data_IF_564739189670
#
_entry.id   IF_564739189670
#
_cell.length_a   1.000
_cell.length_b   1.000
_cell.length_c   1.000
_cell.angle_alpha   90.00
_cell.angle_beta   90.00
_cell.angle_gamma   90.00
#
_symmetry.space_group_name_H-M   'P 1'
#
loop_
_entity.id
_entity.type
_entity.pdbx_description
1 polymer ?
#
# COMPACT_ATOMS: atom_id res chain seq x y z
N UNK A 1 2.89 9.45 6.25
CA UNK A 1 2.46 8.83 7.65
C UNK A 1 2.92 7.74 8.10
N UNK A 2 2.86 7.30 9.47
CA UNK A 2 3.43 6.07 9.69
C UNK A 2 2.71 5.22 10.76
N UNK A 3 1.61 3.87 10.43
CA UNK A 3 0.47 3.34 11.18
C UNK A 3 1.47 2.31 11.72
N UNK A 4 0.92 1.62 13.09
CA UNK A 4 1.61 0.57 13.99
C UNK A 4 0.09 -0.11 14.24
N UNK A 5 0.10 -1.55 13.55
CA UNK A 5 -0.84 -2.28 13.72
C UNK A 5 -0.63 -3.10 14.80
N UNK A 6 -1.22 -2.57 15.79
CA UNK A 6 -0.57 -3.26 17.69
C UNK A 6 -1.66 -4.64 17.96
N UNK A 7 -2.94 -4.70 16.96
CA UNK A 7 -3.56 -6.03 17.28
C UNK A 7 -4.64 -6.40 15.89
N UNK A 8 -5.00 -7.65 15.94
CA UNK A 8 -5.95 -7.63 14.70
C UNK A 8 -7.45 -6.88 14.93
N UNK A 9 -7.85 -6.54 13.95
CA UNK A 9 -9.29 -5.76 13.82
C UNK A 9 -9.89 -7.03 13.49
N UNK A 10 -11.41 -6.70 14.49
CA UNK A 10 -12.82 -7.49 14.16
C UNK A 10 -13.12 -6.97 13.29
N UNK A 11 -13.94 -7.62 12.07
CA UNK A 11 -14.99 -7.43 10.99
C UNK A 11 -16.26 -7.56 11.43
N UNK A 12 -16.94 -6.27 11.14
CA UNK A 12 -18.34 -5.88 11.29
C UNK A 12 -18.49 -5.93 12.36
N UNK A 13 -17.88 -5.30 13.88
CA UNK A 13 -17.44 -4.67 14.83
C UNK A 13 -17.39 -3.10 14.70
N UNK A 14 -18.07 -2.37 15.77
CA UNK A 14 -17.80 -1.43 15.68
C UNK A 14 -16.16 -0.84 16.11
N UNK A 15 -16.08 0.31 15.34
CA UNK A 15 -14.61 1.26 15.63
C UNK A 15 -14.85 2.20 16.15
N UNK A 16 -14.06 3.28 17.08
CA UNK A 16 -14.20 4.27 17.32
C UNK A 16 -12.92 4.50 16.95
N UNK A 17 -12.06 5.89 16.23
CA UNK A 17 -11.22 6.40 15.81
C UNK A 17 -11.05 7.88 16.61
N UNK A 18 -9.72 8.46 17.90
CA UNK A 18 -9.65 9.54 18.43
C UNK A 18 -8.50 10.31 17.60
N UNK A 19 -9.16 11.18 16.95
CA UNK A 19 -7.79 11.90 16.20
C UNK A 19 -7.43 13.30 16.86
N UNK A 20 -6.05 13.99 17.03
CA UNK A 20 -5.81 14.78 17.92
C UNK A 20 -4.80 15.58 17.12
N UNK A 21 -5.15 16.66 17.01
CA UNK A 21 -3.60 18.03 16.36
C UNK A 21 -3.06 18.12 16.95
N UNK A 22 -1.39 18.13 16.94
CA UNK A 22 -0.48 17.53 17.52
C UNK A 22 0.19 19.26 17.79
N UNK A 23 0.43 19.94 16.15
CA UNK A 23 1.13 21.11 16.32
C UNK A 23 0.49 21.06 14.62
N UNK A 24 -0.31 22.73 14.64
CA UNK A 24 -0.71 23.10 13.19
C UNK A 24 1.01 24.06 13.23
N UNK A 25 0.99 24.03 11.88
CA UNK A 25 2.65 24.95 11.23
C UNK A 25 2.04 25.70 10.17
N UNK A 26 2.64 26.74 9.42
CA UNK A 26 2.13 27.25 8.14
C UNK A 26 2.38 26.25 7.23
N UNK A 27 3.53 25.38 6.83
CA UNK A 27 3.50 24.52 5.80
C UNK A 27 3.10 22.86 6.12
N UNK A 28 2.74 22.68 7.44
CA UNK A 28 2.73 21.23 8.08
C UNK A 28 1.97 21.70 9.00
N UNK A 29 0.43 20.33 9.11
CA UNK A 29 0.14 20.38 10.21
C UNK A 29 0.28 18.73 10.70
N UNK A 30 0.84 18.23 12.18
CA UNK A 30 0.81 16.98 12.80
C UNK A 30 0.02 16.24 13.39
N UNK A 31 -0.52 15.05 13.01
CA UNK A 31 -1.57 14.92 13.39
C UNK A 31 -1.54 13.23 13.97
N UNK A 32 -2.07 12.99 14.91
CA UNK A 32 -1.99 11.71 15.63
C UNK A 32 -3.68 11.33 15.58
N UNK A 33 -3.70 10.05 15.44
CA UNK A 33 -5.23 9.31 15.87
C UNK A 33 -4.42 7.35 15.60
N UNK A 34 -6.00 6.96 16.93
CA UNK A 34 -5.68 5.69 17.29
C UNK A 34 -7.10 5.26 16.93
N UNK A 35 -7.45 4.26 16.44
CA UNK A 35 -8.27 3.46 15.91
C UNK A 35 -8.74 2.24 17.22
N UNK A 36 -9.81 1.94 17.55
CA UNK A 36 -9.91 1.57 19.06
C UNK A 36 -11.09 0.50 18.40
N UNK A 37 -11.28 -0.59 19.09
CA UNK A 37 -11.81 -1.48 18.94
C UNK A 37 -12.71 -2.71 20.26
N UNK A 38 -13.46 -2.59 21.28
CA UNK A 38 -13.67 -3.01 22.08
C UNK A 38 -12.96 -2.49 23.26
N UNK A 39 -12.44 -0.89 23.32
CA UNK A 39 -11.53 -0.08 23.88
C UNK A 39 -10.48 -0.74 23.87
N UNK A 40 -9.93 -1.62 22.85
CA UNK A 40 -8.46 -1.87 23.06
C UNK A 40 -8.05 -1.09 21.55
N UNK A 41 -7.09 -0.61 21.98
CA UNK A 41 -6.20 -0.08 20.25
C UNK A 41 -5.87 -0.84 19.77
N UNK A 42 -5.88 -0.69 18.23
CA UNK A 42 -5.92 -1.58 17.11
C UNK A 42 -4.83 -0.74 16.50
N UNK A 43 -5.12 0.34 16.23
CA UNK A 43 -3.72 1.13 15.10
C UNK A 43 -3.56 2.09 15.63
N UNK A 44 -2.43 2.56 15.37
CA UNK A 44 -1.85 3.56 15.87
C UNK A 44 -1.26 4.66 14.79
N UNK A 45 -1.68 5.54 14.61
CA UNK A 45 -0.85 6.61 13.23
C UNK A 45 -0.22 7.81 13.98
N UNK A 46 0.73 8.36 13.24
CA UNK A 46 1.09 9.37 13.53
C UNK A 46 1.27 10.08 12.18
N UNK A 47 0.73 11.56 11.61
CA UNK A 47 0.62 11.74 9.92
C UNK A 47 1.14 13.13 10.11
N UNK A 48 2.14 13.70 8.77
CA UNK A 48 1.64 14.64 8.46
C UNK A 48 0.75 15.52 7.12
N UNK A 49 0.32 16.76 7.46
CA UNK A 49 -0.14 17.09 6.26
C UNK A 49 0.09 18.15 5.86
N UNK A 50 0.60 18.38 4.58
CA UNK A 50 1.00 19.09 3.88
C UNK A 50 0.10 19.55 2.60
N UNK A 51 0.29 21.02 1.65
CA UNK A 51 -0.61 21.16 0.77
C UNK A 51 0.56 20.58 -0.36
N UNK A 52 0.00 19.43 -0.83
CA UNK A 52 0.42 18.90 -2.25
C UNK A 52 0.42 19.60 -3.30
N UNK A 53 -0.27 20.76 -3.37
CA UNK A 53 -0.48 22.32 -4.85
C UNK A 53 0.79 22.79 -4.73
N UNK A 54 1.36 23.24 -3.52
CA UNK A 54 2.44 23.77 -3.50
C UNK A 54 3.88 23.32 -4.27
N UNK A 55 4.21 24.63 -5.55
CA UNK A 55 5.24 24.07 -6.41
C UNK A 55 6.67 25.09 -5.63
N UNK A 56 7.11 23.62 -5.80
CA UNK A 56 8.78 24.14 -5.37
C UNK A 56 9.43 25.18 -6.67
N UNK A 57 10.26 25.55 -6.11
CA UNK A 57 11.40 26.26 -6.57
C UNK A 57 12.43 25.43 -7.20
N UNK A 58 12.79 24.13 -6.99
CA UNK A 58 13.58 23.70 -6.78
C UNK A 58 13.17 22.22 -7.92
N UNK A 59 13.63 22.16 -8.98
CA UNK A 59 13.44 21.47 -10.21
C UNK A 59 13.42 20.33 -9.49
N UNK A 60 12.74 19.13 -10.15
CA UNK A 60 12.78 17.58 -9.64
C UNK A 60 14.02 17.12 -10.20
N UNK A 61 15.25 17.21 -9.56
CA UNK A 61 16.22 16.48 -10.22
C UNK A 61 15.97 14.96 -10.26
N UNK A 62 15.90 14.65 -9.35
CA UNK A 62 15.79 12.93 -9.33
C UNK A 62 13.84 12.64 -8.98
N UNK A 63 13.97 11.82 -9.64
CA UNK A 63 12.74 10.35 -9.72
C UNK A 63 12.90 9.05 -9.89
N UNK A 64 11.86 8.45 -9.24
CA UNK A 64 12.17 6.97 -9.56
C UNK A 64 11.16 6.90 -10.80
N UNK A 65 11.63 5.61 -12.07
CA UNK A 65 10.90 5.61 -13.19
C UNK A 65 10.10 4.26 -12.97
N UNK A 66 8.95 4.37 -13.21
CA UNK A 66 7.99 3.38 -13.42
C UNK A 66 8.53 2.26 -13.71
N UNK A 67 8.22 0.99 -13.28
CA UNK A 67 9.36 -0.15 -14.10
C UNK A 67 8.55 -0.54 -15.35
N UNK A 68 8.78 -0.99 -16.76
CA UNK A 68 7.80 -1.64 -17.18
C UNK A 68 7.00 -2.57 -16.85
N UNK A 69 5.69 -2.28 -17.43
CA UNK A 69 4.47 -2.96 -17.72
C UNK A 69 3.75 -3.55 -18.67
N UNK A 70 2.83 -4.32 -19.03
CA UNK A 70 1.89 -4.81 -19.96
C UNK A 70 0.53 -3.98 -19.95
N UNK A 71 -0.29 -3.47 -20.61
CA UNK A 71 -1.28 -2.62 -20.58
C UNK A 71 -1.83 -2.98 -19.43
N UNK A 72 -3.31 -2.87 -18.71
CA UNK A 72 -3.92 -3.50 -17.77
C UNK A 72 -4.56 -4.58 -18.12
N UNK A 73 -5.15 -4.62 -19.54
CA UNK A 73 -5.88 -5.71 -20.15
C UNK A 73 -5.38 -7.10 -20.09
N UNK A 74 -4.05 -6.78 -20.61
CA UNK A 74 -3.11 -7.63 -20.85
C UNK A 74 -2.55 -8.24 -19.30
N UNK A 75 -2.81 -7.92 -18.43
CA UNK A 75 -2.75 -8.49 -17.09
C UNK A 75 -3.75 -9.14 -16.23
N UNK A 76 -3.37 -10.70 -15.28
CA UNK A 76 -4.55 -10.99 -15.25
C UNK A 76 -5.08 -10.80 -13.77
N UNK A 77 -6.43 -10.70 -13.35
CA UNK A 77 -7.10 -9.85 -12.19
C UNK A 77 -6.82 -10.52 -11.24
N UNK A 78 -6.33 -10.13 -10.09
CA UNK A 78 -5.92 -10.74 -8.99
C UNK A 78 -7.19 -11.24 -8.34
N UNK A 79 -7.19 -12.89 -7.68
CA UNK A 79 -8.64 -13.41 -7.68
C UNK A 79 -7.76 -13.59 -5.71
N UNK A 80 -9.06 -13.85 -4.99
CA UNK A 80 -9.09 -14.10 -3.41
C UNK A 80 -8.39 -15.34 -3.52
N UNK A 81 -8.50 -15.97 -4.24
CA UNK A 81 -8.16 -17.79 -4.05
C UNK A 81 -6.68 -17.38 -4.20
N UNK A 82 -6.00 -17.45 -4.95
CA UNK A 82 -4.39 -17.21 -5.34
C UNK A 82 -3.84 -16.85 -3.83
N UNK A 83 -4.23 -16.23 -2.80
CA UNK A 83 -3.65 -16.01 -1.31
C UNK A 83 -4.39 -17.44 -0.30
N UNK A 84 -5.52 -17.88 -0.69
CA UNK A 84 -6.22 -18.86 0.44
C UNK A 84 -7.25 -17.66 1.98
N UNK A 85 -6.79 -16.14 1.36
CA UNK A 85 -7.49 -15.73 2.03
C UNK A 85 -8.34 -14.29 1.62
N UNK A 86 -9.75 -14.55 1.38
CA UNK A 86 -10.33 -14.26 1.35
C UNK A 86 -10.82 -12.42 1.73
N UNK A 87 -10.49 -11.45 1.34
CA UNK A 87 -10.05 -9.81 1.50
C UNK A 87 -11.49 -9.29 1.07
N UNK A 88 -12.42 -9.02 2.19
CA UNK A 88 -13.10 -8.50 1.38
C UNK A 88 -13.31 -7.06 0.17
N UNK A 89 -12.60 -6.32 0.73
CA UNK A 89 -11.62 -4.97 0.65
C UNK A 89 -11.39 -5.00 -1.30
N UNK A 90 -10.64 -6.17 -1.38
CA UNK A 90 -10.53 -6.91 -3.19
C UNK A 90 -12.03 -6.41 -3.97
N UNK A 91 -13.43 -6.50 -3.43
CA UNK A 91 -14.50 -6.24 -3.81
C UNK A 91 -14.40 -4.75 -4.57
N UNK A 92 -14.02 -3.84 -3.97
CA UNK A 92 -13.71 -2.32 -4.19
C UNK A 92 -12.77 -1.87 -5.08
N UNK A 93 -11.36 -2.82 -5.28
CA UNK A 93 -10.36 -2.27 -6.33
C UNK A 93 -10.22 -3.74 -7.22
N UNK A 94 -10.22 -3.18 -8.68
CA UNK A 94 -9.55 -3.81 -9.79
C UNK A 94 -8.14 -4.16 -9.48
N UNK A 95 -7.47 -4.91 -8.81
CA UNK A 95 -5.72 -5.16 -8.89
C UNK A 95 -5.52 -6.25 -9.79
N UNK A 96 -4.58 -5.94 -11.13
CA UNK A 96 -4.28 -6.21 -12.44
C UNK A 96 -2.20 -6.55 -11.90
N UNK A 97 -1.96 -8.04 -11.89
CA UNK A 97 -0.76 -8.37 -11.48
C UNK A 97 0.36 -8.38 -12.74
N UNK A 98 1.19 -8.22 -13.01
CA UNK A 98 2.41 -8.55 -14.23
C UNK A 98 2.35 -10.10 -14.46
N UNK A 99 2.11 -10.20 -15.34
CA UNK A 99 1.87 -12.01 -16.27
C UNK A 99 3.00 -12.53 -14.99
N UNK A 100 3.89 -12.46 -15.03
CA UNK A 100 5.17 -13.05 -14.80
C UNK A 100 5.45 -13.59 -12.90
N UNK A 101 4.32 -12.64 -12.63
CA UNK A 101 4.27 -11.88 -11.21
C UNK A 101 3.01 -12.69 -10.01
N UNK A 102 2.25 -12.77 -11.43
CA UNK A 102 0.71 -13.11 -10.66
C UNK A 102 0.31 -14.60 -10.06
N UNK A 103 1.15 -15.44 -10.45
CA UNK A 103 1.17 -16.87 -10.08
C UNK A 103 2.17 -17.10 -8.53
N UNK A 104 1.45 -17.90 -7.55
CA UNK A 104 2.16 -18.46 -6.04
C UNK A 104 3.50 -18.94 -6.50
N UNK A 105 4.64 -18.51 -6.30
CA UNK A 105 5.80 -19.47 -6.81
C UNK A 105 6.55 -19.56 -7.92
N UNK A 106 6.04 -18.68 -8.51
CA UNK A 106 6.48 -18.61 -9.77
C UNK A 106 7.58 -17.42 -10.31
N UNK A 107 7.56 -16.00 -9.60
CA UNK A 107 8.55 -15.46 -9.61
C UNK A 107 9.97 -15.61 -9.08
N UNK A 108 11.34 -15.09 -9.77
CA UNK A 108 12.49 -15.22 -9.23
C UNK A 108 12.95 -14.09 -8.38
N UNK A 109 12.02 -13.33 -7.79
CA UNK A 109 12.58 -12.29 -6.97
C UNK A 109 11.44 -11.97 -5.67
N UNK A 110 11.28 -11.74 -4.88
CA UNK A 110 10.14 -11.25 -4.14
C UNK A 110 9.87 -9.92 -4.27
N UNK A 111 8.74 -9.60 -5.64
CA UNK A 111 8.26 -8.41 -5.99
C UNK A 111 7.05 -8.70 -6.89
N UNK A 112 6.61 -7.81 -6.35
CA UNK A 112 4.69 -8.03 -7.16
C UNK A 112 4.79 -6.49 -7.51
N UNK A 113 4.01 -6.20 -9.14
CA UNK A 113 3.97 -4.95 -9.66
C UNK A 113 2.63 -5.54 -10.41
N UNK A 114 1.83 -4.06 -10.30
CA UNK A 114 0.16 -4.44 -10.55
C UNK A 114 -0.13 -2.74 -11.08
N UNK A 115 -1.26 -3.04 -11.44
CA UNK A 115 -2.29 -1.62 -12.19
C UNK A 115 -3.23 -2.05 -10.86
N UNK A 116 -3.47 -0.93 -10.16
CA UNK A 116 -4.31 -0.70 -8.92
C UNK A 116 -5.84 0.66 -9.49
N UNK A 117 -7.18 0.42 -9.41
CA UNK A 117 -7.89 1.20 -9.41
C UNK A 117 -8.85 0.57 -8.61
N UNK A 118 -10.16 2.09 -8.52
CA UNK A 118 -11.27 1.36 -7.49
C UNK A 118 -12.32 0.77 -8.67
N UNK A 119 -13.05 0.16 -8.46
CA UNK A 119 -14.10 -0.51 -9.13
C UNK A 119 -15.03 0.05 -9.34
N UNK A 120 -15.57 1.23 -8.74
CA UNK A 120 -16.85 2.15 -9.19
C UNK A 120 -16.19 3.18 -9.82
N UNK A 121 -15.20 3.38 -10.32
CA UNK A 121 -14.65 4.51 -11.35
C UNK A 121 -13.89 5.87 -10.79
N UNK A 122 -14.12 5.62 -9.36
CA UNK A 122 -14.03 6.82 -8.19
C UNK A 122 -12.28 7.30 -9.04
N UNK A 123 -11.78 8.66 -9.33
CA UNK A 123 -10.02 8.84 -9.35
C UNK A 123 -9.94 8.81 -8.14
N UNK A 124 -8.39 8.06 -8.06
CA UNK A 124 -7.50 8.24 -6.60
C UNK A 124 -7.21 9.09 -6.33
N UNK A 125 -7.09 9.99 -5.22
CA UNK A 125 -6.90 11.07 -4.51
C UNK A 125 -5.73 10.53 -3.48
N UNK A 126 -4.91 11.33 -2.39
CA UNK A 126 -4.04 11.22 -1.77
C UNK A 126 -3.90 9.99 -0.33
N UNK A 127 -5.53 10.28 -0.08
CA UNK A 127 -6.02 8.98 0.77
C UNK A 127 -6.19 7.39 0.02
N UNK A 128 -6.86 7.32 -1.18
CA UNK A 128 -6.57 6.20 -2.09
C UNK A 128 -4.75 5.83 -2.28
N UNK A 129 -4.09 6.89 -2.83
CA UNK A 129 -2.50 6.76 -2.47
C UNK A 129 -1.83 5.51 -1.30
N UNK A 130 -2.56 5.89 -0.12
CA UNK A 130 -2.32 5.07 0.74
C UNK A 130 -2.94 3.88 0.85
N UNK A 131 -4.39 3.74 0.79
CA UNK A 131 -4.53 2.45 0.40
C UNK A 131 -3.77 1.34 -0.61
N UNK A 132 -3.31 1.91 -1.56
CA UNK A 132 -3.04 1.21 -2.79
C UNK A 132 -1.46 0.62 -2.39
N UNK A 133 -0.86 1.38 -1.57
CA UNK A 133 0.72 0.88 -1.15
C UNK A 133 0.22 -0.23 0.06
N UNK A 134 -0.81 -0.61 0.52
CA UNK A 134 -1.20 -1.79 0.55
C UNK A 134 -1.91 -2.69 0.41
N UNK A 135 -2.31 -2.29 -0.69
CA UNK A 135 -3.68 -3.49 -1.45
C UNK A 135 -2.98 -4.63 -2.46
N UNK A 136 -1.46 -4.74 -3.03
CA UNK A 136 -1.50 -5.96 -3.53
C UNK A 136 -0.87 -6.54 -2.87
N UNK A 137 -0.64 -8.42 -3.37
CA UNK A 137 -0.01 -9.45 -2.72
C UNK A 137 1.18 -9.10 -1.68
N UNK A 138 1.32 -9.57 -0.65
CA UNK A 138 2.93 -9.12 -0.47
C UNK A 138 4.00 -9.63 -1.32
N UNK A 139 4.78 -9.05 -1.36
CA UNK A 139 5.82 -9.23 -2.65
C UNK A 139 6.27 -10.53 -2.72
N UNK A 140 6.44 -11.27 -1.13
CA UNK A 140 6.92 -12.37 -1.03
C UNK A 140 6.21 -13.67 -2.02
N UNK A 141 5.13 -13.19 -2.05
CA UNK A 141 4.23 -14.44 -2.47
C UNK A 141 4.63 -15.17 -4.11
N UNK A 142 4.86 -14.57 -5.03
CA UNK A 142 5.43 -15.01 -6.02
C UNK A 142 6.50 -15.66 -5.85
N UNK A 143 8.26 -15.34 -4.89
CA UNK A 143 9.07 -16.12 -4.92
C UNK A 143 8.59 -17.40 -3.66
N UNK A 144 7.68 -17.08 -2.75
CA UNK A 144 7.88 -17.99 -1.84
C UNK A 144 6.39 -19.19 -1.69
N UNK A 145 5.56 -18.68 -2.44
CA UNK A 145 4.21 -19.58 -3.36
C UNK A 145 2.89 -19.41 -2.21
N UNK A 146 2.25 -19.87 -1.36
CA UNK A 146 1.04 -19.65 -0.43
C UNK A 146 1.49 -19.66 0.81
N UNK A 147 1.90 -17.92 1.10
CA UNK A 147 2.47 -17.98 1.85
C UNK A 147 1.17 -17.54 3.41
N UNK A 148 0.13 -17.59 2.86
CA UNK A 148 -0.99 -17.28 3.47
C UNK A 148 -0.97 -15.93 4.10
N UNK A 149 -1.54 -15.33 5.59
CA UNK A 149 -2.32 -13.96 5.91
C UNK A 149 -0.36 -13.67 6.16
N UNK A 150 -0.08 -12.59 5.92
CA UNK A 150 1.13 -11.50 6.34
C UNK A 150 0.64 -10.43 7.20
N UNK A 151 0.58 -10.39 8.42
CA UNK A 151 0.38 -9.27 9.23
C UNK A 151 1.75 -7.99 8.89
N UNK A 152 0.67 -7.15 8.72
CA UNK A 152 1.90 -5.75 8.92
C UNK A 152 1.78 -5.42 10.54
N UNK A 153 3.20 -5.04 10.55
CA UNK A 153 3.57 -4.52 11.78
C UNK A 153 3.76 -2.71 11.90
N UNK A 154 4.58 -2.66 11.03
CA UNK A 154 4.25 -0.89 10.70
C UNK A 154 4.10 -0.79 9.00
N UNK A 155 3.66 0.36 8.53
CA UNK A 155 3.96 0.70 7.60
C UNK A 155 3.84 2.22 7.64
N UNK A 156 5.22 2.84 6.83
CA UNK A 156 5.03 4.25 6.72
C UNK A 156 4.76 4.29 4.96
N UNK A 157 4.16 5.31 4.61
CA UNK A 157 3.77 6.07 3.32
C UNK A 157 4.15 7.84 3.40
N UNK A 158 4.75 7.93 1.87
CA UNK A 158 4.96 9.40 2.01
C UNK A 158 3.87 9.28 0.30
N UNK A 159 3.51 10.38 1.20
CA UNK A 159 2.60 10.77 -0.30
C UNK A 159 2.91 12.05 -1.01
N UNK A 160 3.68 11.77 -2.30
CA UNK A 160 4.42 13.31 -3.13
C UNK A 160 3.42 14.00 -3.76
N UNK A 161 2.28 13.51 -4.58
CA UNK A 161 1.89 14.38 -4.98
C UNK A 161 0.37 13.90 -5.46
N UNK A 162 -0.60 14.70 -6.02
CA UNK A 162 -1.67 14.26 -6.36
C UNK A 162 -1.81 13.50 -7.32
N UNK A 163 -2.49 12.34 -7.37
CA UNK A 163 -2.55 11.24 -8.59
C UNK A 163 -3.35 11.79 -9.59
N UNK A 164 -2.72 11.67 -10.88
CA UNK A 164 -3.76 12.02 -11.89
C UNK A 164 -4.59 10.58 -12.10
N UNK A 165 -6.02 10.65 -12.56
CA UNK A 165 -7.22 9.85 -12.67
C UNK A 165 -6.45 8.61 -13.75
N UNK A 166 -7.27 7.75 -13.40
CA UNK A 166 -7.18 6.49 -14.19
C UNK A 166 -6.03 5.23 -13.17
N UNK A 167 -5.66 4.08 -13.53
CA UNK A 167 -4.97 3.44 -13.22
C UNK A 167 -3.77 4.03 -12.65
N UNK A 168 -3.63 3.54 -11.51
CA UNK A 168 -2.38 3.82 -10.64
C UNK A 168 -1.19 2.13 -11.12
N UNK A 169 -0.05 2.49 -11.28
CA UNK A 169 1.18 1.36 -11.45
C UNK A 169 1.96 1.23 -9.83
N UNK A 170 1.78 0.27 -9.16
CA UNK A 170 2.52 -0.35 -8.20
C UNK A 170 3.55 -1.13 -8.18
N UNK A 171 4.62 -1.02 -7.26
CA UNK A 171 5.74 -2.06 -7.56
C UNK A 171 5.82 -2.00 -6.07
N UNK A 172 5.93 -3.42 -5.56
CA UNK A 172 6.34 -3.35 -3.75
C UNK A 172 7.28 -4.85 -4.30
N UNK A 173 8.75 -4.36 -3.00
CA UNK A 173 9.87 -5.39 -3.43
C UNK A 173 10.72 -5.94 -2.03
N UNK A 174 10.43 -6.97 -1.74
CA UNK A 174 11.20 -7.30 -0.78
C UNK A 174 12.67 -7.95 -0.63
N UNK A 175 13.82 -6.73 -0.10
CA UNK A 175 15.41 -7.15 -0.06
C UNK A 175 15.43 -7.91 0.85
N UNK A 176 14.84 -7.96 2.10
CA UNK A 176 16.05 -8.44 3.63
C UNK A 176 14.18 -9.55 3.99
N UNK A 177 14.31 -10.66 4.29
CA UNK A 177 13.49 -11.21 4.92
C UNK A 177 14.62 -12.30 6.17
N UNK A 178 14.24 -11.88 7.41
CA UNK A 178 15.02 -12.36 8.33
C UNK A 178 14.34 -12.63 9.77
N UNK A 179 14.39 -13.96 10.24
CA UNK A 179 13.59 -14.59 11.50
C UNK A 179 12.35 -14.45 11.48
N UNK A 180 11.81 -14.53 9.77
CA UNK A 180 10.20 -14.54 9.13
C UNK A 180 9.81 -13.15 9.26
N UNK A 181 10.77 -11.96 9.43
CA UNK A 181 10.15 -10.46 9.17
C UNK A 181 10.80 -10.41 7.99
N UNK A 182 10.14 -9.51 7.02
CA UNK A 182 9.74 -9.10 5.78
C UNK A 182 9.98 -7.74 6.14
N UNK A 183 10.97 -7.08 5.29
CA UNK A 183 10.92 -5.70 5.08
C UNK A 183 10.72 -5.54 3.60
N UNK A 184 9.36 -4.26 3.42
CA UNK A 184 8.75 -4.51 1.79
C UNK A 184 9.02 -2.82 1.79
N UNK A 185 9.57 -2.43 0.52
CA UNK A 185 9.47 -0.88 -0.05
C UNK A 185 8.77 -1.10 -1.03
N UNK A 186 7.87 -0.07 -1.39
CA UNK A 186 6.81 0.16 -2.09
C UNK A 186 6.81 1.53 -3.16
N UNK A 187 6.57 1.58 -4.12
CA UNK A 187 6.32 2.73 -5.35
C UNK A 187 4.89 2.55 -5.60
N UNK A 188 4.18 3.85 -6.14
CA UNK A 188 3.40 3.64 -6.68
C UNK A 188 3.31 5.53 -7.99
N UNK A 189 3.14 4.80 -9.12
CA UNK A 189 2.73 6.17 -10.09
C UNK A 189 1.89 6.37 -10.37
N UNK A 190 1.15 7.55 -10.74
CA UNK A 190 -0.12 7.62 -11.33
C UNK A 190 0.02 6.99 -13.02
N UNK A 191 -1.47 7.26 -13.56
CA UNK A 191 -1.23 7.46 -15.41
C UNK A 191 -0.54 8.02 -16.01
N UNK A 192 0.30 9.19 -15.85
CA UNK A 192 1.02 9.66 -16.21
C UNK A 192 2.26 9.30 -15.88
N UNK A 193 2.87 8.66 -15.32
CA UNK A 193 3.92 7.81 -15.06
C UNK A 193 4.73 8.33 -14.00
N UNK A 194 4.08 9.38 -13.32
CA UNK A 194 4.84 10.23 -12.33
C UNK A 194 4.39 9.58 -10.64
N UNK A 195 5.69 9.57 -10.04
CA UNK A 195 5.92 8.94 -8.39
C UNK A 195 4.65 9.47 -7.62
N UNK A 196 4.21 8.90 -7.21
CA UNK A 196 2.82 9.73 -6.09
C UNK A 196 3.10 9.26 -4.87
N UNK A 197 3.92 8.30 -4.50
CA UNK A 197 3.79 7.66 -3.38
C UNK A 197 4.84 6.55 -3.10
N UNK A 198 5.32 6.63 -2.25
CA UNK A 198 6.91 5.60 -1.13
C UNK A 198 6.26 4.99 0.24
N UNK A 199 6.06 4.08 -0.18
CA UNK A 199 6.13 2.76 1.12
C UNK A 199 7.12 1.86 1.44
N UNK A 200 7.15 2.11 3.10
CA UNK A 200 8.11 1.13 3.46
C UNK A 200 7.15 0.02 4.82
N UNK A 201 7.35 -0.85 4.95
CA UNK A 201 6.06 -1.71 5.04
C UNK A 201 7.24 -3.06 6.40
N UNK A 202 6.65 -2.99 7.76
CA UNK A 202 7.50 -4.48 8.02
C UNK A 202 6.34 -5.25 8.16
N UNK A 203 6.59 -6.61 7.52
CA UNK A 203 5.45 -7.55 7.29
C UNK A 203 6.07 -9.07 8.62
N UNK A 204 5.48 -9.70 8.94
CA UNK A 204 5.48 -11.04 9.37
C UNK A 204 5.09 -12.11 8.92
N UNK A 205 5.94 -13.10 8.17
CA UNK A 205 5.80 -14.31 7.97
C UNK A 205 5.31 -15.37 8.89
N UNK A 206 4.52 -15.87 8.83
CA UNK A 206 3.77 -16.94 10.13
C UNK A 206 4.23 -18.29 9.87
N UNK A 207 4.30 -18.91 10.81
CA UNK A 207 5.01 -20.08 10.38
C UNK A 207 3.50 -20.85 9.78
N UNK A 208 3.83 -21.65 8.93
CA UNK A 208 2.62 -22.49 8.61
C UNK A 208 2.42 -23.85 8.75
#
# INVERSE_FOLDING_TARGET
MTAHYLRPGVSGEPCEIRAQVLRSGRQLTTGRATLLQEGKERIEVLAGFGDLTMMSQIDSALSIDPPEMPAPEDCPQRSADEQGVALPLLKRMDIRIHPDEASAGSARAARVSGWIRFCDGSPPDALAAVLFTDAFPPSMFGLLGLIGWVPTLELTVHVRRRPAPGWMLGQLVTRDLADGRMVEDGCLWDSAGQLVAQSRQLGLLLPQ
#
